data_IF_297520100196
#
_entry.id   IF_297520100196
#
_cell.length_a   1.000
_cell.length_b   1.000
_cell.length_c   1.000
_cell.angle_alpha   90.00
_cell.angle_beta   90.00
_cell.angle_gamma   90.00
#
_symmetry.space_group_name_H-M   'P 1'
#
loop_
_entity.id
_entity.type
_entity.pdbx_description
1 polymer ?
#
# COMPACT_ATOMS: atom_id res chain seq x y z
N UNK A 1 11.71 -7.29 12.83
CA UNK A 1 11.44 -6.41 11.59
C UNK A 1 9.87 -7.43 10.69
N UNK A 2 9.64 -6.74 9.99
CA UNK A 2 8.29 -7.20 9.75
C UNK A 2 8.28 -6.09 7.90
N UNK A 3 8.22 -7.20 6.95
CA UNK A 3 8.04 -6.58 5.59
C UNK A 3 6.50 -6.98 4.85
N UNK A 4 6.36 -6.40 4.29
CA UNK A 4 4.55 -6.37 3.68
C UNK A 4 4.71 -5.60 2.05
N UNK A 5 4.73 -6.47 1.44
CA UNK A 5 4.65 -6.34 -0.34
C UNK A 5 3.07 -5.10 -0.62
N UNK A 6 3.04 -4.96 -1.92
CA UNK A 6 1.80 -4.03 -2.21
C UNK A 6 0.86 -4.90 -2.62
N UNK A 7 0.56 -6.49 -2.40
CA UNK A 7 -0.89 -6.88 -1.84
C UNK A 7 -0.78 -7.37 -0.98
N UNK A 8 -0.18 -7.00 0.01
CA UNK A 8 -0.02 -6.93 1.74
C UNK A 8 -0.66 -5.94 1.88
N UNK A 9 -1.00 -4.47 1.09
CA UNK A 9 -1.06 -2.89 1.25
C UNK A 9 -2.34 -2.97 0.49
N UNK A 10 -3.07 -3.87 -0.71
CA UNK A 10 -3.81 -3.45 -1.45
C UNK A 10 -5.14 -2.99 -1.44
N UNK A 11 -5.47 -3.04 -0.53
CA UNK A 11 -6.78 -2.24 0.01
C UNK A 11 -7.33 -2.32 2.11
N UNK A 12 -8.19 -1.83 2.10
CA UNK A 12 -8.78 -2.10 3.39
C UNK A 12 -8.92 -2.97 4.51
N UNK A 13 -9.50 -3.99 3.48
CA UNK A 13 -9.14 -5.53 4.21
C UNK A 13 -7.44 -6.09 4.50
N UNK A 14 -7.18 -5.79 3.66
CA UNK A 14 -5.46 -6.00 3.53
C UNK A 14 -4.72 -5.52 4.88
N UNK A 15 -5.19 -4.29 4.74
CA UNK A 15 -4.35 -3.39 6.04
C UNK A 15 -4.60 -3.90 7.24
N UNK A 16 -6.09 -4.32 6.94
CA UNK A 16 -6.47 -4.97 8.55
C UNK A 16 -5.50 -6.21 8.91
N UNK A 17 -5.42 -7.21 7.91
CA UNK A 17 -4.76 -8.73 8.09
C UNK A 17 -3.21 -8.18 8.50
N UNK A 18 -2.76 -7.02 7.44
CA UNK A 18 -1.59 -6.55 8.28
C UNK A 18 -1.40 -6.38 9.52
N UNK A 19 -2.48 -5.54 9.80
CA UNK A 19 -2.39 -4.43 11.11
C UNK A 19 -2.45 -6.11 12.63
N UNK A 20 -3.00 -6.94 12.13
CA UNK A 20 -3.40 -7.97 12.99
C UNK A 20 -2.08 -8.62 13.64
N UNK A 21 -1.25 -9.08 12.23
CA UNK A 21 0.03 -9.40 12.16
C UNK A 21 1.05 -8.76 12.93
N UNK A 22 1.01 -7.48 12.61
CA UNK A 22 1.84 -6.35 13.65
C UNK A 22 1.05 -5.93 15.01
N UNK A 23 0.05 -6.60 15.51
CA UNK A 23 -0.29 -6.44 16.80
C UNK A 23 -0.02 -7.91 17.56
N UNK A 24 -0.08 -8.89 16.98
CA UNK A 24 0.75 -10.26 17.63
C UNK A 24 1.68 -9.79 17.85
N UNK A 25 3.04 -8.93 17.02
CA UNK A 25 4.56 -9.08 17.72
C UNK A 25 4.77 -7.98 18.16
N UNK A 26 3.77 -6.76 18.77
CA UNK A 26 3.73 -6.15 19.91
C UNK A 26 5.25 -6.10 20.56
N UNK A 27 5.32 -7.17 21.37
CA UNK A 27 6.19 -7.53 22.53
C UNK A 27 7.55 -7.41 21.86
N UNK A 28 7.57 -7.47 20.51
CA UNK A 28 9.02 -7.31 20.12
C UNK A 28 9.36 -6.17 19.39
N UNK A 29 8.52 -5.11 19.63
CA UNK A 29 9.03 -3.53 19.39
C UNK A 29 8.92 -3.30 17.61
N UNK A 30 8.28 -4.45 16.80
CA UNK A 30 8.52 -4.53 15.45
C UNK A 30 9.03 -2.74 14.89
N UNK A 31 9.88 -2.91 13.77
CA UNK A 31 9.60 -2.34 12.50
C UNK A 31 9.03 -2.49 11.82
N UNK A 32 8.18 -1.76 11.05
CA UNK A 32 7.43 -2.20 9.78
C UNK A 32 7.99 -1.83 8.49
N UNK A 33 7.58 -2.09 7.60
CA UNK A 33 8.47 -1.72 6.67
C UNK A 33 7.87 -1.88 5.55
N UNK A 34 6.70 -1.19 4.30
CA UNK A 34 6.06 -1.14 3.55
C UNK A 34 6.11 -0.82 2.20
N UNK A 35 6.05 -2.07 0.93
CA UNK A 35 6.23 -1.55 -0.22
C UNK A 35 4.79 -0.42 -0.34
N UNK A 36 4.33 0.53 -1.90
CA UNK A 36 2.94 1.00 -2.26
C UNK A 36 2.20 -0.01 -2.63
N UNK A 37 1.02 0.72 -2.40
CA UNK A 37 -0.06 -0.52 -3.27
C UNK A 37 0.03 -1.05 -4.07
N UNK A 38 -0.71 -1.95 -3.70
CA UNK A 38 -0.68 -3.03 -5.44
C UNK A 38 -0.90 -1.66 -6.66
N UNK A 39 0.14 -1.87 -7.77
CA UNK A 39 0.11 -1.26 -8.91
C UNK A 39 0.63 -0.18 -8.91
N UNK A 40 0.25 0.85 -7.40
CA UNK A 40 1.02 2.37 -7.52
C UNK A 40 2.22 2.47 -8.23
N UNK A 41 3.14 1.84 -7.87
CA UNK A 41 4.78 1.90 -8.72
C UNK A 41 4.93 1.83 -9.97
N UNK A 42 3.96 1.02 -10.75
CA UNK A 42 3.63 1.20 -11.84
C UNK A 42 2.68 1.92 -12.28
N UNK A 43 1.58 2.94 -11.95
CA UNK A 43 1.19 3.45 -12.63
C UNK A 43 1.89 4.77 -12.43
N UNK A 44 2.62 5.20 -11.08
CA UNK A 44 3.94 6.40 -11.34
C UNK A 44 4.69 6.44 -12.46
N UNK A 45 5.61 5.24 -12.94
CA UNK A 45 6.30 5.23 -14.11
C UNK A 45 5.73 5.38 -14.79
N UNK A 46 4.62 4.59 -15.27
CA UNK A 46 3.51 5.02 -16.87
C UNK A 46 3.54 6.56 -16.92
N UNK A 47 2.56 7.04 -15.49
CA UNK A 47 2.44 8.51 -15.65
C UNK A 47 3.07 9.39 -15.93
N UNK A 48 5.00 9.33 -15.83
CA UNK A 48 5.77 9.37 -16.18
C UNK A 48 6.59 9.63 -17.54
N UNK A 49 5.89 8.34 -18.06
CA UNK A 49 6.63 8.05 -19.96
C UNK A 49 5.31 8.71 -20.68
N UNK A 50 3.59 8.59 -19.76
CA UNK A 50 2.57 9.47 -20.45
C UNK A 50 2.74 10.85 -20.62
N UNK A 51 3.99 11.37 -19.93
CA UNK A 51 3.98 12.94 -18.98
C UNK A 51 2.19 13.31 -18.50
N UNK A 52 1.17 12.23 -17.96
CA UNK A 52 0.48 12.60 -17.79
C UNK A 52 -0.65 12.00 -16.44
N UNK A 53 -1.47 12.06 -15.52
CA UNK A 53 -1.73 11.81 -14.43
C UNK A 53 -2.78 10.56 -14.79
N UNK A 54 -3.10 10.96 -15.52
CA UNK A 54 -4.61 9.44 -15.90
C UNK A 54 -4.49 8.07 -15.62
N UNK A 55 -3.25 7.74 -15.56
CA UNK A 55 -3.22 6.03 -15.30
C UNK A 55 -2.89 6.48 -13.19
N UNK A 56 -3.35 7.36 -12.66
CA UNK A 56 -2.78 7.85 -11.32
C UNK A 56 -3.89 7.76 -10.51
N UNK A 57 -5.50 8.00 -11.40
CA UNK A 57 -6.14 8.16 -10.61
C UNK A 57 -7.19 6.90 -10.03
N UNK A 58 -7.42 6.19 -10.61
CA UNK A 58 -7.64 5.38 -9.88
C UNK A 58 -7.15 4.92 -8.52
N UNK A 59 -5.88 4.68 -8.53
CA UNK A 59 -4.84 4.50 -7.62
C UNK A 59 -5.34 5.74 -6.52
N UNK A 60 -5.36 6.77 -7.01
CA UNK A 60 -5.68 7.72 -5.68
C UNK A 60 -7.08 7.66 -5.38
N UNK A 61 -8.01 7.33 -5.88
CA UNK A 61 -9.39 7.05 -5.66
C UNK A 61 -9.41 5.79 -4.24
N UNK A 62 -8.90 4.50 -4.70
CA UNK A 62 -8.35 3.58 -3.63
C UNK A 62 -7.91 3.86 -2.47
N UNK A 63 -6.77 5.00 -2.61
CA UNK A 63 -6.18 5.56 -1.84
C UNK A 63 -6.87 6.35 -0.64
N UNK A 64 -7.65 7.00 -1.20
CA UNK A 64 -8.61 7.71 -0.16
C UNK A 64 -9.82 6.83 0.18
N UNK A 65 -10.08 5.52 -0.10
CA UNK A 65 -11.14 4.74 0.48
C UNK A 65 -10.32 3.56 1.64
N UNK A 66 -9.32 3.58 1.23
CA UNK A 66 -8.40 2.70 2.33
C UNK A 66 -8.20 3.70 3.40
N UNK A 67 -7.78 5.13 3.21
CA UNK A 67 -7.45 6.10 4.43
C UNK A 67 -8.73 6.66 5.00
N UNK A 68 -10.07 6.49 4.88
CA UNK A 68 -11.36 6.70 5.66
C UNK A 68 -11.55 5.58 6.91
#
# INVERSE_FOLDING_TARGET
MLKFGGTSVEDAAAFERVAEIVRAERGAHPVVVVSAMSGVTDALLASVEAASAAELEPHFERHRDVAR
#
